data_IF_750450298584
#
_entry.id   IF_750450298584
#
_cell.length_a   1.000
_cell.length_b   1.000
_cell.length_c   1.000
_cell.angle_alpha   90.00
_cell.angle_beta   90.00
_cell.angle_gamma   90.00
#
_symmetry.space_group_name_H-M   'P 1'
#
loop_
_entity.id
_entity.type
_entity.pdbx_description
1 polymer ?
#
# COMPACT_ATOMS: atom_id res chain seq x y z
N UNK A 1 51.46 25.17 -1.55
CA UNK A 1 50.34 24.97 -2.41
C UNK A 1 48.69 24.78 -1.84
N UNK A 2 47.34 25.35 -2.35
CA UNK A 2 46.00 25.22 -1.65
C UNK A 2 46.08 23.64 -2.10
N UNK A 3 45.19 22.76 -1.24
CA UNK A 3 44.19 21.99 -1.71
C UNK A 3 43.13 22.19 -0.94
N UNK A 4 42.20 22.77 -1.33
CA UNK A 4 40.74 23.17 -0.48
C UNK A 4 39.90 21.86 -0.89
N UNK A 5 39.67 20.74 -0.40
CA UNK A 5 38.29 19.79 -0.66
C UNK A 5 37.77 21.09 -0.42
N UNK A 6 36.96 21.93 -1.59
CA UNK A 6 35.26 22.34 -1.44
C UNK A 6 34.21 21.08 -1.14
N UNK A 7 33.79 21.15 0.25
CA UNK A 7 32.69 20.19 0.75
C UNK A 7 31.50 21.36 0.16
N UNK A 8 30.90 21.01 -0.93
CA UNK A 8 29.33 21.93 -1.20
C UNK A 8 28.58 21.56 0.06
N UNK A 9 28.87 23.49 0.26
CA UNK A 9 27.72 23.34 1.39
C UNK A 9 26.47 23.74 0.72
N UNK A 10 25.42 22.91 0.28
CA UNK A 10 23.96 23.27 0.06
C UNK A 10 22.81 22.55 1.07
N UNK A 11 22.42 23.12 1.95
CA UNK A 11 21.55 22.51 2.20
C UNK A 11 20.31 21.99 1.26
N UNK A 12 20.63 21.04 0.11
CA UNK A 12 19.34 20.91 -0.98
C UNK A 12 17.95 20.64 -0.34
N UNK A 13 17.58 21.50 -0.23
CA UNK A 13 15.79 21.78 -0.81
C UNK A 13 15.00 20.44 0.21
N UNK A 14 14.93 20.62 1.66
CA UNK A 14 13.76 20.07 2.19
C UNK A 14 12.52 20.33 0.93
N UNK A 15 12.30 19.16 0.82
CA UNK A 15 11.38 18.76 -0.81
C UNK A 15 9.95 18.94 -0.66
N UNK A 16 10.16 20.61 -1.67
CA UNK A 16 8.83 21.50 -1.48
C UNK A 16 8.07 20.36 -2.76
N UNK A 17 8.95 19.65 -3.02
CA UNK A 17 8.15 18.80 -4.20
C UNK A 17 7.31 17.75 -3.40
N UNK A 18 7.55 17.20 -2.54
CA UNK A 18 6.31 16.19 -1.69
C UNK A 18 4.96 17.12 -1.75
N UNK A 19 5.11 18.28 -0.99
CA UNK A 19 4.02 19.34 -0.67
C UNK A 19 3.51 19.88 -2.22
N UNK A 20 4.00 19.64 -3.34
CA UNK A 20 3.10 19.84 -4.49
C UNK A 20 2.36 18.73 -5.25
N UNK A 21 2.46 17.83 -4.39
CA UNK A 21 1.03 16.53 -5.06
C UNK A 21 -0.05 16.80 -4.87
N UNK A 22 -0.49 17.41 -4.01
CA UNK A 22 -2.01 17.70 -3.31
C UNK A 22 -2.69 18.89 -3.43
N UNK A 23 -2.57 19.22 -4.80
CA UNK A 23 -3.76 20.01 -5.37
C UNK A 23 -5.20 19.60 -6.38
N UNK A 24 -5.06 18.28 -6.03
CA UNK A 24 -6.06 17.23 -7.19
C UNK A 24 -6.08 16.46 -5.75
N UNK A 25 -7.91 16.47 -5.59
CA UNK A 25 -8.47 15.80 -4.62
C UNK A 25 -7.70 13.85 -5.41
N UNK A 26 -8.34 13.84 -6.60
CA UNK A 26 -7.44 12.72 -7.11
C UNK A 26 -5.77 11.86 -6.89
N UNK A 27 -5.53 13.00 -7.01
CA UNK A 27 -3.76 12.86 -6.96
C UNK A 27 -3.51 12.45 -5.25
N UNK A 28 -4.05 12.70 -4.35
CA UNK A 28 -4.01 11.83 -3.04
C UNK A 28 -4.43 10.29 -2.99
N UNK A 29 -5.75 10.35 -3.37
CA UNK A 29 -6.30 9.37 -3.01
C UNK A 29 -6.09 8.21 -4.03
N UNK A 30 -4.92 8.35 -5.33
CA UNK A 30 -4.25 7.61 -5.98
C UNK A 30 -3.13 7.01 -5.33
N UNK A 31 -2.41 8.16 -4.34
CA UNK A 31 -1.25 7.65 -4.05
C UNK A 31 -1.57 6.80 -2.45
N UNK A 32 -2.61 7.49 -1.70
CA UNK A 32 -2.96 6.53 -0.68
C UNK A 32 -3.85 4.82 -1.11
N UNK A 33 -3.99 4.78 -2.38
CA UNK A 33 -4.42 3.24 -3.04
C UNK A 33 -3.27 2.62 -3.25
N UNK A 34 -2.06 3.42 -3.79
CA UNK A 34 -1.05 2.44 -3.91
C UNK A 34 -0.19 2.05 -2.31
N UNK A 35 -0.43 2.82 -1.56
CA UNK A 35 -0.09 2.57 -0.17
C UNK A 35 -0.92 1.48 0.68
N UNK A 36 -2.03 1.34 0.44
CA UNK A 36 -2.75 0.51 0.76
C UNK A 36 -2.84 -1.09 0.16
N UNK A 37 -2.59 -1.16 -1.28
CA UNK A 37 -2.34 -2.61 -1.74
C UNK A 37 -1.23 -3.37 -1.59
N UNK A 38 -0.12 -2.51 -0.78
CA UNK A 38 0.98 -3.54 -0.29
C UNK A 38 0.46 -4.63 0.81
N UNK A 39 0.65 -3.60 2.18
CA UNK A 39 -0.29 -4.36 3.57
C UNK A 39 -1.50 -5.30 2.89
N UNK A 40 -2.25 -5.25 1.85
CA UNK A 40 -3.20 -5.80 1.77
C UNK A 40 -2.62 -7.38 0.94
N UNK A 41 -1.95 -6.91 -0.38
CA UNK A 41 -0.88 -8.01 -0.74
C UNK A 41 -0.46 -9.09 0.34
N UNK A 42 -0.02 -8.64 1.49
CA UNK A 42 0.69 -8.89 1.76
C UNK A 42 0.28 -9.74 3.24
N UNK A 43 -0.91 -9.11 3.90
CA UNK A 43 -1.85 -10.34 4.73
C UNK A 43 -2.50 -11.24 3.67
N UNK A 44 -3.00 -11.22 2.73
CA UNK A 44 -3.51 -12.32 1.52
C UNK A 44 -2.41 -13.18 1.32
N UNK A 45 -0.90 -12.69 1.10
CA UNK A 45 -0.14 -13.63 0.76
C UNK A 45 0.65 -14.47 2.32
N UNK A 46 0.47 -13.88 3.34
CA UNK A 46 0.55 -14.54 4.83
C UNK A 46 -0.68 -15.64 4.86
N UNK A 47 -2.20 -15.57 4.90
CA UNK A 47 -2.87 -16.34 4.86
C UNK A 47 -2.47 -17.46 3.85
N UNK A 48 -2.20 -16.92 2.55
CA UNK A 48 -2.54 -18.27 1.64
C UNK A 48 -0.95 -18.91 2.12
N UNK A 49 0.44 -18.48 2.54
CA UNK A 49 1.29 -19.23 3.25
C UNK A 49 0.85 -19.99 4.47
N UNK A 50 -0.04 -19.46 5.35
CA UNK A 50 -0.35 -20.35 6.37
C UNK A 50 -1.29 -21.22 6.48
N UNK A 51 -2.38 -21.41 4.94
CA UNK A 51 -3.12 -22.22 4.74
C UNK A 51 -2.30 -23.55 3.84
N UNK A 52 -1.06 -23.36 3.31
CA UNK A 52 -0.17 -24.35 2.52
C UNK A 52 0.34 -25.58 3.35
N UNK A 53 1.16 -24.64 4.73
CA UNK A 53 1.95 -25.12 5.45
C UNK A 53 1.35 -26.69 6.04
N UNK A 54 1.95 -28.04 5.42
CA UNK A 54 1.28 -29.23 5.14
C UNK A 54 2.31 -29.72 6.94
N UNK A 55 3.02 -29.23 6.80
CA UNK A 55 4.29 -29.51 8.30
C UNK A 55 3.55 -29.23 9.54
N UNK A 56 2.95 -28.06 9.50
CA UNK A 56 2.02 -27.10 10.63
C UNK A 56 0.68 -26.55 10.27
N UNK A 57 0.12 -27.78 9.57
CA UNK A 57 -1.33 -27.51 9.27
C UNK A 57 -2.28 -27.10 10.41
N UNK A 58 -2.98 -25.90 9.91
CA UNK A 58 -3.91 -24.72 10.67
C UNK A 58 -5.42 -26.24 11.34
N UNK A 59 -5.46 -26.22 12.19
CA UNK A 59 -6.92 -26.62 12.83
C UNK A 59 -8.08 -26.07 12.23
N UNK A 60 -9.23 -26.79 12.17
CA UNK A 60 -10.32 -26.46 11.43
C UNK A 60 -11.15 -24.61 11.63
N UNK A 61 -10.66 -24.68 13.31
CA UNK A 61 -10.84 -23.11 13.43
C UNK A 61 -10.14 -22.12 13.01
N UNK A 62 -9.02 -22.52 13.04
CA UNK A 62 -8.02 -21.14 12.72
C UNK A 62 -7.89 -21.39 10.99
N UNK A 63 -8.38 -22.75 10.25
CA UNK A 63 -8.59 -22.09 8.90
C UNK A 63 -9.53 -21.26 8.77
N UNK A 64 -10.85 -21.35 9.45
CA UNK A 64 -11.89 -20.84 9.02
C UNK A 64 -11.60 -19.12 9.08
N UNK A 65 -10.93 -19.40 10.44
CA UNK A 65 -10.47 -17.72 10.91
C UNK A 65 -9.34 -17.66 9.48
N UNK A 66 -8.66 -17.93 8.95
CA UNK A 66 -7.61 -17.14 7.94
C UNK A 66 -8.16 -17.48 6.84
N UNK A 67 -9.04 -17.91 6.16
CA UNK A 67 -10.06 -17.88 5.05
C UNK A 67 -10.98 -17.01 5.32
N UNK A 68 -11.03 -16.65 6.37
CA UNK A 68 -12.18 -14.92 6.97
C UNK A 68 -11.35 -13.78 6.52
N UNK A 69 -10.13 -14.21 6.83
CA UNK A 69 -9.44 -12.63 6.92
C UNK A 69 -8.76 -13.22 5.79
N UNK A 70 -8.78 -13.93 4.82
CA UNK A 70 -7.94 -14.08 3.83
C UNK A 70 -9.22 -13.33 2.43
N UNK A 71 -10.54 -13.79 2.69
CA UNK A 71 -11.51 -13.04 2.14
C UNK A 71 -11.54 -11.06 2.20
N UNK A 72 -11.31 -10.84 3.98
CA UNK A 72 -12.10 -9.76 4.25
C UNK A 72 -10.71 -9.08 3.69
N UNK A 73 -9.84 -9.17 3.31
CA UNK A 73 -8.38 -8.35 2.63
C UNK A 73 -8.50 -8.41 1.50
N UNK A 74 -9.27 -9.49 0.49
CA UNK A 74 -9.66 -9.24 -1.09
C UNK A 74 -10.94 -8.21 -1.35
N UNK A 75 -11.81 -8.81 -0.25
CA UNK A 75 -13.24 -7.24 -0.46
C UNK A 75 -12.64 -6.19 -0.16
N UNK A 76 -11.38 -5.68 0.80
CA UNK A 76 -10.76 -4.38 0.84
C UNK A 76 -10.11 -4.20 -0.21
N UNK A 77 -9.35 -5.01 -0.83
CA UNK A 77 -8.59 -4.76 -1.91
C UNK A 77 -9.38 -4.49 -3.05
N UNK A 78 -10.59 -4.95 -3.06
CA UNK A 78 -11.62 -4.50 -4.50
C UNK A 78 -12.48 -3.01 -4.32
N UNK A 79 -12.56 -2.56 -2.64
CA UNK A 79 -13.23 -1.62 -2.54
C UNK A 79 -11.96 -0.27 -2.75
N UNK A 80 -10.99 -0.55 -2.00
CA UNK A 80 -10.00 0.05 -2.47
C UNK A 80 -9.38 0.80 -4.37
N UNK A 81 -9.98 -0.32 -4.69
CA UNK A 81 -9.61 -0.45 -6.38
C UNK A 81 -10.40 0.58 -7.01
N UNK A 82 -12.06 0.46 -6.32
CA UNK A 82 -13.50 0.78 -6.65
C UNK A 82 -13.53 2.60 -6.50
N UNK A 83 -13.01 2.56 -5.13
CA UNK A 83 -12.39 3.92 -4.78
C UNK A 83 -11.61 5.13 -5.69
N UNK A 84 -11.09 4.26 -6.02
CA UNK A 84 -9.77 5.04 -7.07
C UNK A 84 -10.54 4.83 -8.52
N UNK A 85 -11.16 3.88 -9.02
CA UNK A 85 -12.11 4.37 -10.35
C UNK A 85 -13.33 5.16 -10.20
N UNK A 86 -13.79 5.43 -9.40
CA UNK A 86 -15.03 6.21 -8.48
C UNK A 86 -14.39 7.70 -9.08
N UNK A 87 -13.01 7.80 -7.91
CA UNK A 87 -12.65 9.01 -8.08
C UNK A 87 -11.87 9.80 -9.70
N UNK A 88 -11.18 8.16 -10.20
CA UNK A 88 -10.72 9.02 -11.72
C UNK A 88 -12.03 8.91 -12.42
N UNK A 89 -13.38 8.62 -12.56
CA UNK A 89 -14.72 8.93 -13.69
C UNK A 89 -15.50 9.44 -13.39
N UNK A 90 -15.67 10.39 -11.77
CA UNK A 90 -16.57 11.42 -11.26
C UNK A 90 -17.99 10.44 -11.62
N UNK A 91 -17.79 9.38 -11.48
CA UNK A 91 -19.34 8.50 -10.77
C UNK A 91 -19.15 7.64 -9.49
N UNK A 92 -20.05 7.67 -9.00
CA UNK A 92 -20.28 7.19 -7.31
C UNK A 92 -21.69 6.38 -8.17
N UNK A 93 -21.28 4.99 -8.25
CA UNK A 93 -22.49 4.12 -8.53
C UNK A 93 -22.56 2.53 -7.25
#
# INVERSE_FOLDING_TARGET
>A
MKNQIEVPRRPSELDGRFLRRDSDESGFIKAMSHELRTPLNVIIGSCQLLKRDRKRALSSTQRDTVDRMERNARTLLHSVNHLLDCVRTGRFE
#
